data_IF_116000085131
#
_entry.id   IF_116000085131
#
_cell.length_a   1.000
_cell.length_b   1.000
_cell.length_c   1.000
_cell.angle_alpha   90.00
_cell.angle_beta   90.00
_cell.angle_gamma   90.00
#
_symmetry.space_group_name_H-M   'P 1'
#
loop_
_entity.id
_entity.type
_entity.pdbx_description
1 polymer ?
#
# COMPACT_ATOMS: atom_id res chain seq x y z
N UNK A 1 -10.33 -13.98 -30.02
CA UNK A 1 -11.50 -13.84 -30.36
C UNK A 1 -11.95 -13.85 -31.31
N UNK A 2 -11.31 -12.86 -32.52
CA UNK A 2 -11.49 -12.39 -33.96
C UNK A 2 -11.44 -13.51 -34.67
N UNK A 3 -11.32 -15.10 -34.63
CA UNK A 3 -11.21 -15.93 -35.75
C UNK A 3 -12.82 -16.71 -35.63
N UNK A 4 -12.94 -17.35 -34.82
CA UNK A 4 -14.19 -17.75 -34.15
C UNK A 4 -15.82 -16.93 -35.30
N UNK A 5 -15.63 -15.44 -35.16
CA UNK A 5 -16.71 -14.88 -35.89
C UNK A 5 -16.15 -14.68 -37.08
N UNK A 6 -15.45 -14.84 -37.64
CA UNK A 6 -15.27 -14.98 -39.30
C UNK A 6 -15.74 -16.51 -39.82
N UNK A 7 -15.85 -17.71 -39.16
CA UNK A 7 -16.17 -19.21 -39.88
C UNK A 7 -17.69 -18.75 -39.56
N UNK A 8 -18.38 -18.26 -38.30
CA UNK A 8 -19.91 -18.47 -38.39
C UNK A 8 -20.38 -17.37 -39.19
N UNK A 9 -19.59 -16.34 -39.93
CA UNK A 9 -20.14 -15.76 -41.16
C UNK A 9 -20.21 -16.07 -42.15
N UNK A 10 -18.59 -17.20 -42.66
CA UNK A 10 -18.54 -18.13 -43.45
C UNK A 10 -19.71 -18.98 -43.58
N UNK A 11 -20.62 -19.93 -42.65
CA UNK A 11 -21.01 -20.83 -42.85
C UNK A 11 -22.15 -20.08 -42.84
N UNK A 12 -23.08 -18.51 -42.51
CA UNK A 12 -24.03 -17.98 -42.68
C UNK A 12 -24.18 -17.84 -43.96
N UNK A 13 -23.26 -17.22 -44.66
CA UNK A 13 -23.54 -16.94 -46.21
C UNK A 13 -22.91 -18.20 -46.93
N UNK A 14 -22.92 -19.35 -46.74
CA UNK A 14 -23.09 -20.41 -47.51
C UNK A 14 -24.87 -20.75 -47.65
N UNK A 15 -25.22 -21.16 -46.84
CA UNK A 15 -26.76 -21.74 -46.12
C UNK A 15 -27.66 -20.57 -47.12
N UNK A 16 -27.02 -19.48 -47.26
CA UNK A 16 -28.40 -18.18 -48.14
C UNK A 16 -27.98 -18.29 -50.06
N UNK A 17 -26.93 -19.11 -49.88
CA UNK A 17 -26.93 -19.39 -51.31
C UNK A 17 -27.01 -20.55 -52.00
N UNK A 18 -27.94 -21.83 -51.45
CA UNK A 18 -28.38 -23.06 -51.79
C UNK A 18 -27.40 -23.89 -52.52
N UNK A 19 -26.01 -23.94 -52.26
CA UNK A 19 -25.24 -24.61 -52.78
C UNK A 19 -25.10 -26.51 -51.71
N UNK A 20 -24.87 -27.12 -51.72
CA UNK A 20 -25.06 -28.90 -51.49
C UNK A 20 -23.48 -28.59 -51.67
N UNK A 21 -22.91 -28.34 -50.72
CA UNK A 21 -21.75 -29.07 -49.91
C UNK A 21 -20.61 -27.54 -49.53
N UNK A 22 -20.34 -27.51 -47.91
CA UNK A 22 -19.72 -26.67 -47.31
C UNK A 22 -18.95 -28.05 -46.38
N UNK A 23 -19.08 -29.07 -46.87
CA UNK A 23 -18.28 -29.88 -45.38
C UNK A 23 -16.90 -30.15 -45.47
N UNK A 24 -16.29 -30.22 -46.72
CA UNK A 24 -14.82 -30.46 -46.68
C UNK A 24 -13.77 -29.83 -46.13
N UNK A 25 -14.45 -28.33 -46.62
CA UNK A 25 -13.61 -26.98 -46.41
C UNK A 25 -13.53 -26.41 -44.69
N UNK A 26 -15.00 -27.11 -44.46
CA UNK A 26 -15.28 -26.59 -42.65
C UNK A 26 -14.68 -27.70 -42.51
N UNK A 27 -14.41 -29.10 -42.31
CA UNK A 27 -13.75 -29.89 -41.49
C UNK A 27 -12.48 -29.81 -41.74
N UNK A 28 -11.80 -29.48 -42.69
CA UNK A 28 -10.53 -28.89 -43.10
C UNK A 28 -9.77 -27.82 -42.18
N UNK A 29 -10.55 -26.65 -42.19
CA UNK A 29 -10.52 -25.30 -41.40
C UNK A 29 -10.88 -26.09 -39.65
N UNK A 30 -11.54 -26.23 -39.30
CA UNK A 30 -11.80 -26.68 -38.22
C UNK A 30 -10.55 -27.87 -37.49
N UNK A 31 -10.00 -28.84 -38.43
CA UNK A 31 -8.85 -29.87 -38.01
C UNK A 31 -7.81 -29.00 -37.77
N UNK A 32 -7.57 -28.09 -38.95
CA UNK A 32 -6.44 -27.72 -38.85
C UNK A 32 -6.28 -26.30 -37.23
N UNK A 33 -7.43 -25.72 -36.71
CA UNK A 33 -7.23 -24.87 -35.56
C UNK A 33 -7.55 -26.14 -34.49
N UNK A 34 -7.88 -27.16 -34.53
CA UNK A 34 -7.60 -28.19 -33.34
C UNK A 34 -6.28 -28.75 -33.22
N UNK A 35 -5.94 -28.74 -34.74
CA UNK A 35 -4.55 -29.07 -34.36
C UNK A 35 -3.35 -28.10 -33.88
N UNK A 36 -3.60 -26.73 -34.30
CA UNK A 36 -2.93 -25.69 -33.56
C UNK A 36 -3.05 -25.20 -32.59
N UNK A 37 -4.08 -25.80 -31.55
CA UNK A 37 -4.68 -25.67 -29.81
C UNK A 37 -4.05 -26.79 -29.70
N UNK A 38 -3.65 -27.88 -30.08
CA UNK A 38 -3.36 -29.50 -29.32
C UNK A 38 -1.53 -28.98 -29.27
N UNK A 39 -0.64 -27.90 -30.44
CA UNK A 39 0.46 -27.63 -30.34
C UNK A 39 0.77 -26.79 -28.99
N UNK A 40 -0.43 -25.66 -29.11
CA UNK A 40 -0.20 -24.81 -27.88
C UNK A 40 -0.15 -25.26 -26.59
N UNK A 41 -1.10 -26.37 -26.64
CA UNK A 41 -1.43 -27.54 -24.96
C UNK A 41 -0.14 -28.19 -25.08
N UNK A 42 0.44 -28.77 -25.81
CA UNK A 42 1.82 -29.22 -25.52
C UNK A 42 3.24 -28.35 -25.39
N UNK A 43 3.18 -27.23 -25.88
CA UNK A 43 4.03 -26.39 -25.58
C UNK A 43 3.71 -25.69 -23.65
N UNK A 44 2.61 -25.70 -23.38
CA UNK A 44 1.97 -25.18 -21.90
C UNK A 44 2.61 -26.07 -21.18
N UNK A 45 2.52 -27.57 -21.44
CA UNK A 45 2.54 -28.47 -20.46
C UNK A 45 3.78 -28.61 -20.38
N UNK A 46 4.81 -28.79 -21.12
CA UNK A 46 6.31 -28.80 -21.46
C UNK A 46 6.88 -27.66 -20.40
N UNK A 47 6.25 -26.45 -20.47
CA UNK A 47 6.61 -25.13 -20.19
C UNK A 47 6.47 -25.75 -18.37
N UNK A 48 4.82 -25.85 -17.88
CA UNK A 48 4.96 -26.86 -17.09
C UNK A 48 5.58 -27.22 -16.03
N UNK A 49 6.16 -28.67 -17.34
CA UNK A 49 6.97 -30.01 -16.47
C UNK A 49 8.08 -29.27 -16.33
N UNK A 50 8.88 -28.63 -17.22
CA UNK A 50 10.11 -27.57 -16.96
C UNK A 50 10.04 -26.70 -15.82
N UNK A 51 9.17 -26.57 -15.36
CA UNK A 51 8.81 -25.27 -14.36
C UNK A 51 8.87 -26.41 -12.67
N UNK A 52 7.96 -27.65 -12.56
CA UNK A 52 7.87 -28.50 -11.56
C UNK A 52 9.56 -29.02 -11.49
N UNK A 53 10.31 -29.42 -12.56
CA UNK A 53 11.71 -29.52 -12.77
C UNK A 53 12.59 -28.89 -11.72
N UNK A 54 12.34 -27.30 -11.74
CA UNK A 54 12.91 -26.39 -11.46
C UNK A 54 13.05 -26.56 -10.00
N UNK A 55 11.55 -26.29 -9.37
CA UNK A 55 10.84 -26.27 -8.16
C UNK A 55 11.36 -27.47 -7.30
N UNK A 56 11.38 -28.73 -7.63
CA UNK A 56 11.72 -29.90 -7.20
C UNK A 56 13.26 -30.29 -6.90
N UNK A 57 14.25 -29.62 -7.44
CA UNK A 57 15.48 -30.05 -7.44
C UNK A 57 15.89 -28.85 -6.23
N UNK A 58 16.29 -30.21 -5.40
CA UNK A 58 17.20 -29.40 -4.35
C UNK A 58 18.64 -29.08 -4.35
N UNK A 59 19.10 -27.96 -4.78
CA UNK A 59 20.14 -27.40 -4.66
C UNK A 59 21.09 -27.43 -3.39
N UNK A 60 21.94 -28.70 -3.39
CA UNK A 60 22.87 -28.55 -1.97
C UNK A 60 23.46 -26.98 -1.43
N UNK A 61 23.12 -26.41 -0.16
CA UNK A 61 23.59 -25.48 -0.43
C UNK A 61 25.48 -25.58 -0.55
N UNK A 62 25.89 -24.36 -1.16
CA UNK A 62 27.24 -24.82 -1.49
C UNK A 62 27.87 -24.30 0.38
N UNK A 63 28.66 -25.24 0.93
CA UNK A 63 29.25 -24.97 2.16
C UNK A 63 30.07 -23.47 2.28
N UNK A 64 29.44 -22.64 3.08
CA UNK A 64 30.48 -21.87 3.52
C UNK A 64 31.15 -21.96 4.36
N UNK A 65 32.26 -21.24 3.21
CA UNK A 65 33.84 -21.26 3.57
C UNK A 65 34.06 -19.63 4.19
N UNK A 66 33.12 -19.03 4.93
CA UNK A 66 33.46 -17.81 5.13
C UNK A 66 34.09 -17.87 6.92
N UNK A 67 35.11 -17.41 6.97
CA UNK A 67 35.96 -17.21 8.17
C UNK A 67 35.93 -16.00 9.08
N UNK A 68 34.81 -14.81 8.23
CA UNK A 68 35.02 -13.50 8.70
C UNK A 68 34.44 -13.46 9.80
N UNK A 69 34.50 -12.58 10.78
CA UNK A 69 34.36 -12.23 12.13
C UNK A 69 32.59 -11.46 11.78
N UNK A 70 31.31 -11.80 12.01
CA UNK A 70 30.44 -10.84 12.00
C UNK A 70 30.30 -9.74 12.92
N UNK A 71 30.37 -8.44 12.59
CA UNK A 71 30.38 -7.14 13.01
C UNK A 71 32.26 -6.93 13.31
N UNK A 72 31.92 -5.49 12.33
CA UNK A 72 33.52 -4.76 12.82
C UNK A 72 33.29 -4.76 14.54
N UNK A 73 34.54 -5.28 15.13
CA UNK A 73 34.86 -5.15 16.39
C UNK A 73 35.13 -3.74 16.76
N UNK A 74 34.56 -2.80 17.20
CA UNK A 74 35.22 -1.27 17.25
C UNK A 74 36.27 -1.57 18.13
N UNK A 75 37.64 -1.01 17.29
CA UNK A 75 38.70 -1.04 18.01
C UNK A 75 38.95 0.48 18.19
N UNK A 76 39.09 0.87 19.49
CA UNK A 76 38.65 2.10 20.34
C UNK A 76 39.90 3.40 19.83
N UNK A 77 39.52 4.00 18.69
CA UNK A 77 39.87 4.97 18.52
C UNK A 77 39.67 6.14 17.22
N UNK A 78 38.43 6.77 17.41
CA UNK A 78 38.50 8.16 16.96
C UNK A 78 37.40 8.82 17.30
N UNK A 79 37.20 9.77 18.14
CA UNK A 79 35.97 10.82 18.79
C UNK A 79 35.44 11.19 17.97
N UNK A 80 33.89 11.07 17.46
CA UNK A 80 32.93 12.10 17.61
C UNK A 80 31.55 10.89 17.78
N UNK A 81 31.35 11.49 19.42
CA UNK A 81 29.85 10.54 19.27
C UNK A 81 28.50 11.31 18.74
N UNK A 82 27.89 9.76 18.18
CA UNK A 82 26.60 10.41 18.05
C UNK A 82 26.14 9.99 19.64
N UNK A 83 24.75 10.95 19.94
CA UNK A 83 24.76 10.61 21.46
C UNK A 83 23.04 9.87 21.06
N UNK A 84 23.90 8.25 21.32
CA UNK A 84 22.83 7.63 21.21
C UNK A 84 22.71 7.54 23.24
N UNK A 85 21.87 8.02 23.75
CA UNK A 85 20.99 7.66 24.86
C UNK A 85 20.71 6.40 24.98
N UNK A 86 21.11 5.80 26.11
CA UNK A 86 21.10 4.07 26.42
C UNK A 86 19.19 4.14 26.70
N UNK A 87 19.26 3.11 25.84
CA UNK A 87 17.78 2.27 25.73
C UNK A 87 17.53 2.19 27.54
N UNK A 88 16.82 2.38 28.41
CA UNK A 88 16.35 2.07 29.31
C UNK A 88 14.64 1.56 28.95
N UNK A 89 14.78 0.07 28.72
CA UNK A 89 13.57 -0.60 28.75
C UNK A 89 13.61 -2.07 27.67
N UNK A 90 14.71 -2.64 28.24
CA UNK A 90 14.19 -4.28 27.67
C UNK A 90 13.35 -4.27 28.51
N UNK A 91 12.04 -4.78 27.79
CA UNK A 91 10.76 -4.97 28.17
C UNK A 91 9.97 -4.64 27.39
N UNK A 92 8.87 -6.29 26.79
CA UNK A 92 8.01 -6.62 25.99
C UNK A 92 6.91 -5.74 26.75
N UNK A 93 6.99 -4.59 27.08
CA UNK A 93 5.69 -3.42 27.42
C UNK A 93 4.36 -3.31 26.49
N UNK A 94 4.12 -4.53 26.61
CA UNK A 94 2.83 -4.00 26.46
C UNK A 94 2.00 -2.69 25.85
N UNK A 95 2.00 -1.94 24.47
CA UNK A 95 1.66 -0.81 24.65
C UNK A 95 0.81 -0.09 25.04
N UNK A 96 -0.36 -0.50 25.06
CA UNK A 96 -1.60 -0.20 26.49
C UNK A 96 -0.85 0.85 27.43
N UNK A 97 0.04 0.13 27.85
CA UNK A 97 1.20 1.09 29.02
C UNK A 97 1.54 1.89 28.76
N UNK A 98 1.84 2.27 27.93
CA UNK A 98 2.69 3.61 27.18
C UNK A 98 1.62 4.76 26.95
N UNK A 99 0.14 4.36 26.75
CA UNK A 99 -1.05 5.11 26.29
C UNK A 99 -1.51 6.19 27.62
N UNK A 100 -0.69 7.07 28.56
CA UNK A 100 -0.86 7.78 29.46
C UNK A 100 -0.12 9.03 29.79
N UNK A 101 -0.40 9.30 30.58
CA UNK A 101 -0.10 11.33 31.12
C UNK A 101 1.74 10.86 30.74
N UNK A 102 2.35 10.01 31.58
CA UNK A 102 3.94 10.17 31.63
C UNK A 102 4.46 9.92 30.17
N UNK A 103 4.01 8.54 29.64
CA UNK A 103 4.68 8.59 28.07
C UNK A 103 3.78 9.47 26.59
N UNK A 104 2.91 8.97 26.92
CA UNK A 104 2.20 9.51 25.30
C UNK A 104 0.38 9.42 25.30
N UNK A 105 -0.28 10.46 26.23
CA UNK A 105 -2.00 10.40 26.22
C UNK A 105 -2.56 10.76 24.90
N UNK A 106 -1.77 11.61 23.73
CA UNK A 106 -2.22 11.82 22.72
C UNK A 106 -2.79 13.27 22.94
N UNK A 107 -2.64 14.04 24.32
CA UNK A 107 -2.88 15.29 24.45
C UNK A 107 -1.64 16.33 24.60
N UNK A 108 -0.54 15.87 25.21
CA UNK A 108 0.20 17.16 26.06
C UNK A 108 1.33 16.61 24.77
N UNK A 109 2.19 17.70 25.10
CA UNK A 109 3.52 17.63 24.25
C UNK A 109 3.97 17.42 22.91
N UNK A 110 2.18 17.58 22.21
CA UNK A 110 2.33 17.31 20.76
C UNK A 110 2.83 18.73 19.91
N UNK A 111 3.49 19.41 20.14
CA UNK A 111 4.69 20.24 19.77
C UNK A 111 5.50 19.58 19.90
N UNK A 112 6.03 18.81 20.04
CA UNK A 112 7.52 17.83 19.59
C UNK A 112 7.65 17.00 18.72
N UNK A 113 6.19 16.28 18.29
CA UNK A 113 5.45 16.11 16.47
C UNK A 113 5.50 17.11 15.76
N UNK A 114 4.92 18.34 16.22
CA UNK A 114 3.91 19.11 14.91
C UNK A 114 4.19 20.50 15.96
N UNK A 115 4.70 21.89 15.27
CA UNK A 115 4.21 23.16 15.83
C UNK A 115 2.99 23.36 14.97
N UNK A 116 2.16 24.08 15.50
CA UNK A 116 0.97 23.79 14.38
C UNK A 116 1.13 25.56 13.84
N UNK A 117 1.38 24.83 12.10
CA UNK A 117 1.46 26.08 10.90
C UNK A 117 0.21 25.74 10.10
N UNK A 118 -0.67 26.60 9.91
CA UNK A 118 -1.31 26.53 8.73
C UNK A 118 -1.10 26.13 6.97
N UNK A 119 0.51 26.44 6.83
CA UNK A 119 0.75 26.09 5.91
C UNK A 119 0.36 24.94 5.62
N UNK A 120 0.88 23.97 6.46
CA UNK A 120 0.52 22.57 6.39
C UNK A 120 -0.15 21.69 5.73
N UNK A 121 -1.27 22.66 5.93
CA UNK A 121 -2.57 21.59 5.07
C UNK A 121 -2.84 22.69 4.50
N UNK A 122 -2.95 24.05 4.37
CA UNK A 122 -3.67 24.90 3.46
C UNK A 122 -2.67 25.35 2.12
N UNK A 123 -3.48 25.85 1.15
CA UNK A 123 -3.10 26.51 -0.07
C UNK A 123 -2.56 27.87 -0.34
N UNK A 124 -1.64 27.80 -0.28
CA UNK A 124 -1.09 29.30 -0.87
C UNK A 124 -1.15 30.13 -1.99
N UNK A 125 -1.65 29.10 -2.88
CA UNK A 125 -1.15 29.70 -4.16
C UNK A 125 -2.26 28.83 -5.27
N UNK A 126 -2.18 28.44 -6.54
CA UNK A 126 -2.95 27.97 -7.49
C UNK A 126 -3.03 26.19 -6.66
N UNK A 127 -3.88 25.52 -7.68
CA UNK A 127 -4.20 23.97 -7.39
C UNK A 127 -2.78 23.19 -8.32
N UNK A 128 -2.69 22.53 -8.15
CA UNK A 128 -1.67 21.50 -8.27
C UNK A 128 -2.47 20.90 -9.94
N UNK A 129 -1.77 21.50 -11.16
CA UNK A 129 -2.82 20.69 -12.43
C UNK A 129 -1.85 19.33 -12.66
N UNK A 130 -2.97 18.41 -12.97
CA UNK A 130 -1.97 17.19 -13.26
C UNK A 130 -1.83 16.94 -14.72
N UNK A 131 -0.38 16.74 -14.79
CA UNK A 131 0.43 16.26 -15.64
C UNK A 131 -0.01 14.79 -16.19
N UNK A 132 -0.46 14.46 -17.43
CA UNK A 132 -0.69 13.17 -18.14
C UNK A 132 0.29 11.98 -18.39
N UNK A 133 1.64 13.00 -18.81
CA UNK A 133 2.70 12.05 -18.90
C UNK A 133 3.31 11.93 -17.81
N UNK A 134 2.76 11.93 -16.53
CA UNK A 134 3.36 11.67 -15.45
C UNK A 134 2.41 9.94 -14.39
N UNK A 135 2.69 9.15 -14.30
CA UNK A 135 2.45 8.02 -13.52
C UNK A 135 2.56 7.77 -12.72
N UNK A 136 1.12 6.96 -11.96
CA UNK A 136 1.17 6.37 -10.78
C UNK A 136 2.46 6.23 -10.53
N UNK A 137 3.18 5.79 -9.11
CA UNK A 137 4.27 4.88 -8.40
C UNK A 137 4.06 4.46 -7.70
N UNK A 138 4.08 3.01 -7.43
CA UNK A 138 4.10 2.20 -6.47
C UNK A 138 5.12 1.59 -5.98
N UNK A 139 5.48 1.95 -4.57
CA UNK A 139 7.31 1.28 -4.20
C UNK A 139 6.31 0.52 -2.69
N UNK A 140 7.15 -0.22 -2.80
CA UNK A 140 7.38 -1.37 -1.98
C UNK A 140 8.88 -1.04 -0.86
N UNK A 141 8.52 -0.95 0.69
CA UNK A 141 9.78 -1.01 1.37
C UNK A 141 9.88 -2.55 1.46
N UNK A 142 11.74 -2.61 1.91
CA UNK A 142 11.94 -3.96 2.34
C UNK A 142 11.63 -4.41 3.69
N UNK A 143 11.08 -5.04 4.53
CA UNK A 143 10.89 -4.51 6.39
C UNK A 143 10.65 -5.94 6.71
N UNK A 144 12.28 -6.48 7.23
CA UNK A 144 12.27 -7.82 7.94
C UNK A 144 11.45 -8.65 8.94
N UNK A 145 11.04 -9.91 8.74
CA UNK A 145 10.21 -9.87 9.69
C UNK A 145 10.36 -10.30 10.63
N UNK A 146 11.47 -9.92 11.43
CA UNK A 146 11.84 -9.96 12.40
C UNK A 146 11.71 -8.24 13.15
N UNK A 147 11.39 -7.34 12.42
CA UNK A 147 11.25 -6.02 12.82
C UNK A 147 9.82 -5.75 13.53
N UNK A 148 10.42 -5.31 14.31
CA UNK A 148 9.12 -4.82 15.69
C UNK A 148 9.61 -3.36 15.67
N UNK A 149 8.91 -2.22 15.69
CA UNK A 149 8.21 -1.09 15.88
C UNK A 149 8.74 -0.68 17.19
N UNK A 150 9.77 0.41 16.89
CA UNK A 150 9.64 1.05 18.68
C UNK A 150 8.69 1.91 18.77
N UNK A 151 8.06 2.26 20.05
CA UNK A 151 7.00 2.87 20.42
C UNK A 151 8.03 4.17 21.22
N UNK A 152 7.85 5.15 20.68
CA UNK A 152 7.98 6.61 21.59
C UNK A 152 7.80 7.22 22.26
N UNK A 153 7.92 7.42 23.46
CA UNK A 153 7.24 8.50 24.45
C UNK A 153 7.33 9.83 24.15
N UNK A 154 6.54 11.15 24.24
CA UNK A 154 6.45 12.15 23.44
C UNK A 154 7.67 12.83 24.19
N UNK A 155 8.41 12.82 24.75
CA UNK A 155 9.72 13.10 25.91
C UNK A 155 11.34 13.52 24.10
N UNK A 156 10.75 13.03 23.30
CA UNK A 156 11.86 13.07 21.96
C UNK A 156 11.22 13.14 20.86
N UNK A 157 11.52 13.72 19.82
CA UNK A 157 11.57 13.50 18.37
C UNK A 157 12.15 12.48 17.79
N UNK A 158 11.46 11.89 16.66
CA UNK A 158 11.36 10.95 15.78
C UNK A 158 11.92 11.11 14.53
N UNK A 159 12.86 10.98 14.54
CA UNK A 159 13.53 11.26 13.10
C UNK A 159 13.37 10.07 12.15
N UNK A 160 12.66 10.45 10.87
CA UNK A 160 12.60 9.54 9.56
C UNK A 160 13.90 9.70 8.17
N UNK A 161 14.14 8.88 7.89
CA UNK A 161 15.00 9.09 6.87
C UNK A 161 14.66 9.44 5.54
N UNK A 162 13.20 9.87 5.42
CA UNK A 162 12.38 9.58 3.74
C UNK A 162 11.13 10.50 4.31
N UNK A 163 10.65 10.79 3.28
CA UNK A 163 9.47 12.21 4.16
C UNK A 163 8.45 11.37 3.81
N UNK A 164 7.63 10.31 3.56
CA UNK A 164 6.97 9.08 3.41
C UNK A 164 7.14 8.47 3.92
N UNK A 165 7.69 7.77 5.21
CA UNK A 165 7.94 6.38 5.86
C UNK A 165 6.90 5.30 5.91
N UNK A 166 7.26 4.26 5.86
CA UNK A 166 5.94 2.80 5.65
C UNK A 166 5.98 2.42 6.88
N UNK A 167 7.02 2.88 7.82
CA UNK A 167 7.18 1.93 8.85
C UNK A 167 8.77 2.70 9.54
N UNK A 168 8.48 2.30 10.70
CA UNK A 168 9.52 3.06 12.03
C UNK A 168 8.67 3.06 13.28
N UNK A 169 9.73 3.75 13.99
CA UNK A 169 9.41 4.56 15.38
C UNK A 169 8.18 5.08 14.83
N UNK A 170 7.35 5.46 15.98
CA UNK A 170 6.36 6.12 15.97
C UNK A 170 5.56 6.12 17.51
N UNK A 171 4.74 6.63 17.61
CA UNK A 171 3.84 7.62 19.03
C UNK A 171 3.08 6.25 19.38
N UNK A 172 2.97 5.41 20.60
CA UNK A 172 2.15 4.69 21.47
C UNK A 172 0.54 4.94 21.50
N UNK A 173 0.21 6.08 21.42
CA UNK A 173 -1.14 7.16 20.94
C UNK A 173 -1.65 6.94 19.63
N UNK A 174 -1.86 5.92 18.65
CA UNK A 174 -2.49 6.46 17.28
C UNK A 174 -3.95 6.73 17.06
N UNK A 175 -3.63 7.56 15.84
CA UNK A 175 -5.28 8.69 15.33
C UNK A 175 -6.27 7.94 15.32
N UNK A 176 -7.32 8.53 15.93
CA UNK A 176 -8.72 7.61 15.69
C UNK A 176 -8.93 7.85 14.38
N UNK A 177 -9.42 6.64 13.69
CA UNK A 177 -9.47 6.66 12.05
C UNK A 177 -10.61 7.81 11.34
N UNK A 178 -10.12 7.98 10.74
CA UNK A 178 -11.40 9.23 9.73
C UNK A 178 -10.19 10.19 9.12
N UNK A 179 -10.74 11.80 9.10
CA UNK A 179 -10.11 12.49 8.53
C UNK A 179 -10.04 13.78 9.26
N UNK A 180 -8.24 13.96 9.03
CA UNK A 180 -7.84 15.47 10.07
C UNK A 180 -7.47 16.31 8.53
N UNK A 181 -7.75 17.55 9.71
CA UNK A 181 -6.89 18.68 8.52
C UNK A 181 -5.28 18.76 8.52
N UNK A 182 -4.89 18.05 9.77
CA UNK A 182 -3.47 18.04 9.24
C UNK A 182 -2.88 16.70 10.61
N UNK A 183 -2.11 15.60 10.15
CA UNK A 183 -1.75 14.18 10.98
C UNK A 183 -0.36 14.49 10.97
N UNK A 184 0.25 14.62 12.14
CA UNK A 184 1.85 13.82 12.18
C UNK A 184 1.72 12.36 11.81
N UNK A 185 3.20 12.11 11.16
CA UNK A 185 3.95 11.27 10.46
C UNK A 185 3.86 10.27 11.89
N UNK A 186 4.12 10.52 12.83
CA UNK A 186 4.36 9.53 14.28
C UNK A 186 2.92 9.27 14.39
N UNK A 187 1.49 9.50 14.39
CA UNK A 187 0.50 9.00 14.32
C UNK A 187 0.30 8.42 13.52
N UNK A 188 -0.27 8.45 12.26
CA UNK A 188 -0.58 7.64 11.29
C UNK A 188 0.63 6.42 10.97
N UNK A 189 2.02 6.55 11.33
CA UNK A 189 2.28 5.75 11.44
C UNK A 189 2.00 3.71 11.72
N UNK A 190 1.33 4.64 13.00
CA UNK A 190 0.79 3.79 14.32
C UNK A 190 -0.45 2.75 13.53
N UNK A 191 -1.75 3.57 12.84
CA UNK A 191 -2.13 3.33 12.27
C UNK A 191 -2.14 2.39 11.04
N UNK A 192 -1.20 2.16 10.45
CA UNK A 192 -0.64 1.37 9.19
C UNK A 192 -0.06 0.04 10.10
N UNK A 193 0.99 -0.01 10.81
CA UNK A 193 1.05 -1.18 12.08
C UNK A 193 0.01 -1.79 12.26
N UNK A 194 -1.18 -0.68 12.88
CA UNK A 194 -2.45 -1.49 13.19
C UNK A 194 -3.49 -2.38 11.46
N UNK A 195 -2.96 -2.18 10.45
CA UNK A 195 -3.23 -2.41 9.00
C UNK A 195 -4.14 -1.44 8.37
N UNK A 196 -4.31 -0.07 8.58
CA UNK A 196 -4.75 0.96 8.70
C UNK A 196 -4.37 1.76 6.90
N UNK A 197 -5.26 1.78 6.39
CA UNK A 197 -4.87 2.86 4.86
C UNK A 197 -4.50 4.23 4.65
N UNK A 198 -3.61 4.88 4.79
CA UNK A 198 -3.76 6.52 4.77
C UNK A 198 -3.36 7.24 3.91
N UNK A 199 -4.67 7.92 3.54
CA UNK A 199 -4.78 8.47 2.22
C UNK A 199 -3.90 10.31 2.65
N UNK A 200 -2.76 10.24 1.90
CA UNK A 200 -2.21 11.71 2.25
C UNK A 200 -2.89 12.53 0.73
N UNK A 201 -2.49 14.09 0.59
CA UNK A 201 -2.85 14.87 -0.40
C UNK A 201 -2.03 16.20 -0.59
N UNK A 202 -1.09 16.79 -1.02
CA UNK A 202 -0.78 18.05 -0.89
C UNK A 202 -1.84 18.90 -0.86
N UNK A 203 -1.78 20.37 -0.41
CA UNK A 203 -2.61 21.24 0.49
C UNK A 203 -3.23 21.94 -0.90
N UNK A 204 -2.53 22.35 -1.86
CA UNK A 204 -2.96 22.66 -3.41
C UNK A 204 -2.84 21.01 -4.41
N UNK A 205 -3.70 20.19 -4.20
CA UNK A 205 -3.92 19.40 -5.18
C UNK A 205 -5.56 19.61 -5.23
N UNK A 206 -5.86 19.62 -6.79
CA UNK A 206 -7.72 20.16 -6.86
C UNK A 206 -8.53 19.78 -6.32
N UNK A 207 -9.44 20.10 -5.35
CA UNK A 207 -10.44 19.89 -4.46
C UNK A 207 -11.13 18.58 -5.00
N UNK A 208 -11.82 18.87 -5.83
CA UNK A 208 -12.22 17.52 -7.06
C UNK A 208 -11.35 15.83 -6.92
N UNK A 209 -10.37 15.84 -6.93
CA UNK A 209 -9.29 14.73 -7.14
C UNK A 209 -9.24 14.52 -5.70
N UNK A 210 -9.15 15.16 -4.69
CA UNK A 210 -8.96 15.17 -3.15
C UNK A 210 -10.36 14.02 -2.41
N UNK A 211 -11.24 15.15 -3.38
CA UNK A 211 -13.13 14.51 -3.03
C UNK A 211 -13.18 13.15 -3.69
N UNK A 212 -12.52 13.04 -4.88
CA UNK A 212 -12.50 11.72 -5.34
C UNK A 212 -12.00 10.70 -4.89
N UNK A 213 -10.97 10.94 -4.53
CA UNK A 213 -10.28 9.88 -3.54
C UNK A 213 -10.53 9.53 -2.65
N UNK A 214 -10.83 10.52 -1.65
CA UNK A 214 -11.55 10.34 -0.34
C UNK A 214 -12.90 9.82 -0.47
N UNK A 215 -14.31 9.60 -1.05
CA UNK A 215 -15.12 8.70 -1.52
C UNK A 215 -14.41 7.30 -1.51
N UNK A 216 -13.72 7.16 -2.37
CA UNK A 216 -13.08 5.61 -2.58
C UNK A 216 -12.70 5.17 -1.10
N UNK A 217 -12.15 5.84 -0.43
CA UNK A 217 -11.05 5.42 0.84
C UNK A 217 -12.17 5.15 1.88
N UNK A 218 -12.96 6.29 2.07
CA UNK A 218 -14.06 6.30 2.98
C UNK A 218 -15.35 4.57 2.40
N UNK A 219 -15.53 4.74 1.22
CA UNK A 219 -15.89 3.43 0.87
C UNK A 219 -15.65 2.19 0.92
N UNK A 220 -14.39 2.10 1.11
CA UNK A 220 -13.50 0.91 1.14
C UNK A 220 -13.20 0.07 2.45
N UNK A 221 -13.06 0.84 3.45
CA UNK A 221 -12.59 -0.01 4.64
C UNK A 221 -13.09 1.44 6.11
N UNK A 222 -13.15 1.07 7.30
CA UNK A 222 -13.46 1.84 8.14
C UNK A 222 -11.94 2.33 8.88
N UNK A 223 -10.80 1.03 9.09
CA UNK A 223 -9.64 1.74 8.91
C UNK A 223 -8.62 2.29 8.60
N UNK A 224 -9.15 3.72 8.11
CA UNK A 224 -8.79 5.32 7.28
C UNK A 224 -8.25 5.85 8.00
N UNK A 225 -7.50 6.64 7.32
CA UNK A 225 -6.68 7.97 7.84
C UNK A 225 -6.73 8.96 6.67
N UNK A 226 -7.38 9.50 6.73
CA UNK A 226 -7.08 11.00 5.31
C UNK A 226 -6.72 12.57 5.75
N UNK A 227 -5.61 12.84 5.41
CA UNK A 227 -4.81 14.02 6.20
C UNK A 227 -4.14 14.93 4.86
N UNK A 228 -4.09 15.83 5.11
CA UNK A 228 -3.26 16.74 3.96
C UNK A 228 -1.43 16.61 4.56
N UNK A 229 -0.78 17.00 3.83
CA UNK A 229 0.65 17.05 4.11
C UNK A 229 1.71 17.64 2.60
N UNK A 230 2.25 18.41 2.95
CA UNK A 230 3.39 18.89 1.86
C UNK A 230 4.42 17.67 1.49
N UNK A 231 4.33 16.88 2.24
CA UNK A 231 5.49 15.70 1.68
C UNK A 231 5.24 14.88 0.84
N UNK A 232 4.23 14.76 0.22
CA UNK A 232 3.91 14.35 -0.57
C UNK A 232 4.22 15.20 -1.84
N UNK A 233 4.95 14.14 -3.32
CA UNK A 233 5.19 15.59 -3.67
C UNK A 233 3.97 16.25 -5.09
N UNK A 234 4.66 17.21 -5.38
CA UNK A 234 3.77 17.94 -6.48
C UNK A 234 3.59 17.59 -7.51
N UNK A 235 3.92 16.57 -8.73
CA UNK A 235 3.82 16.15 -9.62
C UNK A 235 3.05 14.71 -9.34
N UNK A 236 2.84 14.36 -7.71
CA UNK A 236 1.99 12.85 -7.86
C UNK A 236 0.98 12.99 -5.91
N UNK A 237 0.32 14.32 -6.59
CA UNK A 237 0.43 15.43 -5.16
C UNK A 237 -0.90 14.52 -4.44
N UNK A 238 -1.13 13.09 -4.55
CA UNK A 238 -1.91 12.13 -3.82
C UNK A 238 -1.18 10.93 -3.58
N UNK A 239 -1.87 10.07 -2.24
CA UNK A 239 -0.61 9.10 -1.49
C UNK A 239 -1.81 8.24 -1.16
N UNK A 240 -1.97 6.94 -1.21
CA UNK A 240 -2.13 5.76 -0.46
C UNK A 240 -0.89 5.37 0.43
N UNK A 241 -1.28 5.14 1.31
CA UNK A 241 0.16 4.15 2.60
C UNK A 241 -0.66 3.11 2.99
N UNK A 242 0.40 1.98 3.09
CA UNK A 242 -0.20 0.96 4.54
C UNK A 242 1.42 0.47 4.70
N UNK A 243 1.59 -0.37 5.76
CA UNK A 243 2.72 -0.78 6.10
C UNK A 243 3.79 -1.31 4.93
N UNK A 244 4.73 -0.91 4.67
CA UNK A 244 5.77 -1.24 4.06
C UNK A 244 5.15 -1.09 2.08
N UNK A 245 4.64 -0.13 1.97
CA UNK A 245 3.76 -0.09 0.52
C UNK A 245 3.28 1.59 0.60
N UNK A 246 3.16 2.31 -0.53
CA UNK A 246 3.02 3.42 -0.69
C UNK A 246 2.88 3.38 -2.51
N UNK A 247 1.62 4.33 -2.54
CA UNK A 247 1.20 4.46 -3.95
C UNK A 247 1.20 5.80 -4.02
N UNK A 248 1.74 6.57 -5.18
CA UNK A 248 1.73 7.87 -5.59
C UNK A 248 1.37 8.47 -6.63
N UNK A 249 0.31 9.37 -6.88
CA UNK A 249 -0.84 9.22 -7.92
C UNK A 249 -0.60 11.04 -8.23
N UNK A 250 -0.60 10.86 -9.41
CA UNK A 250 -0.72 12.32 -10.01
C UNK A 250 -1.92 12.35 -10.46
N UNK A 251 -3.11 11.88 -10.63
CA UNK A 251 -4.28 11.62 -10.83
C UNK A 251 -5.33 10.60 -10.44
N UNK A 252 -6.12 10.19 -10.32
CA UNK A 252 -7.44 9.31 -9.27
C UNK A 252 -7.63 8.42 -10.55
N UNK A 253 -7.28 7.22 -10.47
CA UNK A 253 -7.28 6.25 -11.17
C UNK A 253 -8.18 5.33 -9.91
N UNK A 254 -9.52 5.01 -9.91
CA UNK A 254 -10.63 4.31 -9.50
C UNK A 254 -9.93 2.84 -8.78
N UNK A 255 -9.67 2.50 -10.02
CA UNK A 255 -9.47 1.17 -9.95
C UNK A 255 -8.30 0.19 -9.51
N UNK A 256 -6.95 1.43 -9.98
CA UNK A 256 -5.51 1.21 -9.09
C UNK A 256 -5.51 1.73 -7.78
N UNK A 257 -6.75 2.45 -7.08
CA UNK A 257 -6.83 3.13 -5.60
C UNK A 257 -7.47 1.96 -5.24
N UNK A 258 -8.19 1.06 -5.41
CA UNK A 258 -9.24 0.28 -5.25
C UNK A 258 -8.53 -1.12 -4.93
N UNK A 259 -7.80 -1.14 -6.29
CA UNK A 259 -6.92 -2.52 -6.27
C UNK A 259 -5.68 -2.35 -5.21
N UNK A 260 -4.55 -1.52 -5.06
CA UNK A 260 -4.28 -1.14 -3.77
C UNK A 260 -4.69 -1.29 -2.62
N UNK A 261 -5.87 -0.86 -2.31
CA UNK A 261 -6.86 -1.13 -0.72
C UNK A 261 -6.62 -2.32 -0.72
N UNK A 262 -7.46 -2.95 -1.66
CA UNK A 262 -7.32 -4.56 -1.55
C UNK A 262 -6.14 -5.41 -1.67
N UNK A 263 -5.08 -5.30 -1.80
CA UNK A 263 -4.02 -6.06 -1.76
C UNK A 263 -2.94 -5.58 -0.54
N UNK A 264 -3.32 -4.24 0.00
CA UNK A 264 -1.83 -4.10 0.54
C UNK A 264 -2.83 -3.47 2.52
N UNK A 265 -3.95 -3.47 2.41
CA UNK A 265 -4.62 -2.88 3.42
C UNK A 265 -4.76 -4.15 4.38
N UNK A 266 -4.56 -4.04 5.71
CA UNK A 266 -4.64 -4.99 6.92
C UNK A 266 -3.22 -6.06 7.28
N UNK A 267 -2.33 -5.96 6.07
CA UNK A 267 -1.33 -6.08 6.16
C UNK A 267 -0.13 -5.47 7.59
N UNK A 268 -0.27 -4.60 8.30
CA UNK A 268 0.47 -4.28 9.58
C UNK A 268 0.94 -5.32 10.49
N UNK A 269 1.68 -5.24 11.04
CA UNK A 269 2.31 -6.51 12.45
C UNK A 269 1.40 -6.64 13.52
N UNK A 270 0.33 -5.45 13.82
CA UNK A 270 -0.40 -5.58 14.58
C UNK A 270 -1.99 -5.76 14.14
N UNK A 271 -2.73 -7.03 14.43
CA UNK A 271 -4.01 -7.53 14.02
C UNK A 271 -4.98 -6.43 14.94
N UNK A 272 -5.02 -5.03 15.21
CA UNK A 272 -6.44 -4.87 16.07
C UNK A 272 -7.26 -3.56 15.03
N UNK A 273 -8.54 -3.92 15.43
CA UNK A 273 -9.33 -2.87 14.67
C UNK A 273 -9.81 -1.64 15.47
N UNK A 274 -9.22 -1.31 16.73
CA UNK A 274 -9.36 -0.22 17.94
C UNK A 274 -9.29 1.01 17.19
N UNK A 275 -10.01 2.05 17.77
CA UNK A 275 -10.17 3.27 17.70
C UNK A 275 -8.81 3.58 18.05
N UNK A 276 -8.04 5.08 17.90
CA UNK A 276 -7.17 5.18 18.42
C UNK A 276 -7.55 6.34 19.64
N UNK A 277 -6.97 7.34 19.83
CA UNK A 277 -6.77 8.21 21.37
C UNK A 277 -6.29 9.57 20.79
N UNK A 278 -5.08 9.81 20.09
CA UNK A 278 -5.04 11.05 19.27
C UNK A 278 -6.12 11.41 18.31
N UNK A 279 -6.65 12.72 18.52
CA UNK A 279 -7.82 13.78 17.78
C UNK A 279 -7.58 14.74 17.79
N UNK A 280 -6.35 15.31 17.73
CA UNK A 280 -6.40 16.53 17.30
C UNK A 280 -6.40 17.35 15.72
N UNK A 281 -7.31 18.21 15.70
CA UNK A 281 -7.80 18.27 14.17
C UNK A 281 -8.13 17.35 13.04
N UNK A 282 -8.76 16.18 14.58
CA UNK A 282 -9.89 15.36 13.75
C UNK A 282 -11.11 16.18 12.92
N UNK A 283 -11.51 16.04 11.87
CA UNK A 283 -13.05 16.43 11.28
C UNK A 283 -13.76 15.91 11.18
N UNK A 284 -13.52 14.50 10.78
CA UNK A 284 -14.64 13.54 10.80
C UNK A 284 -14.36 12.47 11.13
N UNK A 285 -14.81 11.49 12.28
CA UNK A 285 -14.27 10.09 12.47
C UNK A 285 -14.73 9.34 11.63
N UNK A 286 -14.24 8.16 11.46
CA UNK A 286 -14.12 6.88 10.30
C UNK A 286 -15.43 6.11 10.53
N UNK A 287 -16.69 5.89 9.22
CA UNK A 287 -17.50 4.80 9.92
C UNK A 287 -17.28 3.54 9.75
N UNK A 288 -18.08 2.54 10.11
CA UNK A 288 -18.03 1.74 9.88
C UNK A 288 -18.48 0.77 8.44
N UNK A 289 -18.03 0.57 7.61
CA UNK A 289 -17.99 -0.27 5.95
C UNK A 289 -18.57 -1.30 5.90
N UNK A 290 -18.24 -2.33 5.98
CA UNK A 290 -18.40 -3.71 6.10
C UNK A 290 -18.54 -4.08 7.67
N UNK A 291 -17.50 -4.43 8.35
CA UNK A 291 -17.71 -4.91 9.75
C UNK A 291 -16.66 -3.78 10.54
N UNK A 292 -16.75 -4.08 11.96
CA UNK A 292 -15.51 -3.32 12.52
C UNK A 292 -13.76 -3.84 12.60
N UNK A 293 -14.11 -5.30 11.98
CA UNK A 293 -12.77 -5.53 11.91
C UNK A 293 -12.53 -5.51 10.25
N UNK A 294 -12.96 -5.05 9.40
CA UNK A 294 -12.73 -4.89 7.66
C UNK A 294 -12.76 -5.86 7.05
N UNK A 295 -13.93 -6.89 7.52
CA UNK A 295 -13.48 -8.27 6.88
C UNK A 295 -13.99 -8.40 5.12
N UNK A 296 -14.64 -7.29 4.68
CA UNK A 296 -14.39 -7.09 3.61
C UNK A 296 -14.14 -5.65 2.95
N UNK A 297 -13.15 -5.96 1.94
CA UNK A 297 -12.07 -4.27 1.34
C UNK A 297 -12.74 -4.31 0.74
N UNK A 298 -13.26 -2.72 0.51
CA UNK A 298 -14.23 -2.19 -0.77
C UNK A 298 -15.53 -2.98 -0.99
N UNK A 299 -16.37 -3.09 -0.27
CA UNK A 299 -18.03 -4.11 -0.68
C UNK A 299 -18.55 -3.02 -1.47
N UNK A 300 -18.16 -1.47 -1.23
CA UNK A 300 -19.55 -0.77 -1.93
C UNK A 300 -18.59 -0.40 -3.53
N UNK A 301 -17.67 -1.00 -3.87
CA UNK A 301 -17.11 -0.81 -4.98
C UNK A 301 -17.65 -2.21 -5.85
N UNK A 302 -18.29 -1.64 -6.82
CA UNK A 302 -19.08 -2.89 -7.66
C UNK A 302 -18.26 -3.38 -8.84
N UNK A 303 -16.71 -2.76 -8.97
CA UNK A 303 -16.02 -2.53 -10.58
C UNK A 303 -16.98 -1.54 -11.38
N UNK A 304 -16.33 -1.35 -12.33
CA UNK A 304 -17.26 -0.49 -13.85
C UNK A 304 -16.96 -1.80 -14.75
#
# INVERSE_FOLDING_TARGET
MKPLMFIFLIVALSFAKGEEQPSALLSALLNKEFEDINADLDVLKKDMDEKSKRDTEIVPEPEESWTGKWFPEVTAASSKKPSAAPASGTDGNNMWQMINSTCDDGKQNLTVDWQPNNRDYECDGPYLEPDPSVKATLEQEYIPAAYVARHVCMKSEIPYDQPLPTFGPHRPAWARYGEYTFLPIQRFLHNMEHGGVIMLYHPCTHPALVNKLKKIVKSCLYRHVISASRLVPQDKPLALMTWGWRLLLPNVDTSLAVQFIREHALHGYEKTHRDGFYDQLLVSPAEVVSTPDDQEICPRYKGV
#
